data_IF_387380214373
#
_entry.id   IF_387380214373
#
_cell.length_a   1.000
_cell.length_b   1.000
_cell.length_c   1.000
_cell.angle_alpha   90.00
_cell.angle_beta   90.00
_cell.angle_gamma   90.00
#
_symmetry.space_group_name_H-M   'P 1'
#
loop_
_entity.id
_entity.type
_entity.pdbx_description
1 polymer ?
#
# COMPACT_ATOMS: atom_id res chain seq x y z
N UNK A 1 -73.00 -30.45 -20.65
CA UNK A 1 -73.99 -31.39 -20.22
C UNK A 1 -74.13 -32.23 -21.58
N UNK A 2 -73.96 -33.82 -21.38
CA UNK A 2 -74.01 -35.17 -22.25
C UNK A 2 -74.87 -34.57 -23.22
N UNK A 3 -75.05 -35.26 -24.16
CA UNK A 3 -76.13 -34.97 -25.54
C UNK A 3 -77.32 -35.94 -25.52
N UNK A 4 -76.00 -37.38 -24.63
CA UNK A 4 -77.24 -38.85 -24.93
C UNK A 4 -78.29 -38.30 -24.48
N UNK A 5 -78.13 -38.19 -22.90
CA UNK A 5 -79.89 -37.78 -22.39
C UNK A 5 -80.87 -37.06 -22.86
N UNK A 6 -80.58 -36.19 -23.64
CA UNK A 6 -80.99 -35.07 -24.45
C UNK A 6 -81.60 -36.21 -25.56
N UNK A 7 -80.49 -37.03 -26.27
CA UNK A 7 -80.82 -37.17 -27.47
C UNK A 7 -82.22 -38.64 -27.24
N UNK A 8 -82.04 -39.26 -25.78
CA UNK A 8 -82.85 -40.72 -25.24
C UNK A 8 -84.43 -39.58 -25.01
N UNK A 9 -83.34 -38.48 -24.39
CA UNK A 9 -85.82 -38.23 -24.27
C UNK A 9 -86.18 -37.83 -25.78
N UNK A 10 -85.64 -37.03 -27.03
CA UNK A 10 -86.03 -37.07 -27.67
C UNK A 10 -86.94 -38.15 -28.12
N UNK A 11 -86.04 -39.28 -28.05
CA UNK A 11 -86.57 -40.85 -28.74
C UNK A 11 -87.86 -41.32 -27.73
N UNK A 12 -87.72 -41.30 -26.74
CA UNK A 12 -88.59 -41.85 -25.64
C UNK A 12 -89.64 -40.81 -25.63
N UNK A 13 -90.01 -39.38 -26.21
CA UNK A 13 -91.11 -38.97 -26.53
C UNK A 13 -91.65 -39.05 -28.04
N UNK A 14 -90.50 -39.52 -29.13
CA UNK A 14 -91.20 -39.69 -30.63
C UNK A 14 -91.88 -41.02 -30.41
N UNK A 15 -91.37 -41.86 -29.37
CA UNK A 15 -91.40 -43.26 -29.55
C UNK A 15 -92.73 -44.05 -28.53
N UNK A 16 -93.08 -43.07 -27.19
CA UNK A 16 -94.40 -43.52 -26.23
C UNK A 16 -95.05 -42.06 -26.33
N UNK A 17 -95.14 -41.01 -27.07
CA UNK A 17 -95.82 -39.95 -27.79
C UNK A 17 -95.58 -38.56 -26.28
N UNK A 18 -96.05 -37.89 -26.55
CA UNK A 18 -95.90 -35.84 -25.69
C UNK A 18 -96.77 -36.15 -24.33
N UNK A 19 -97.51 -37.09 -24.30
CA UNK A 19 -98.23 -37.33 -22.86
C UNK A 19 -97.32 -38.41 -21.93
N UNK A 20 -96.15 -38.58 -22.06
CA UNK A 20 -94.98 -38.53 -21.69
C UNK A 20 -94.17 -37.63 -20.45
N UNK A 21 -94.31 -36.37 -21.28
CA UNK A 21 -93.77 -35.21 -20.37
C UNK A 21 -94.80 -34.84 -19.73
N UNK A 22 -95.96 -34.97 -19.24
CA UNK A 22 -96.73 -34.82 -18.02
C UNK A 22 -96.74 -36.28 -17.00
N UNK A 23 -96.04 -37.02 -16.81
CA UNK A 23 -95.66 -38.05 -15.77
C UNK A 23 -94.23 -38.00 -15.20
N UNK A 24 -93.61 -37.20 -14.70
CA UNK A 24 -92.39 -37.16 -13.96
C UNK A 24 -91.64 -38.70 -13.74
N UNK A 25 -92.41 -39.26 -13.29
CA UNK A 25 -91.87 -40.69 -12.92
C UNK A 25 -91.97 -41.57 -13.84
N UNK A 26 -92.86 -41.79 -14.60
CA UNK A 26 -92.77 -42.62 -15.88
C UNK A 26 -91.68 -41.89 -17.02
N UNK A 27 -91.38 -40.84 -17.41
CA UNK A 27 -90.36 -40.25 -17.81
C UNK A 27 -88.78 -40.53 -17.22
N UNK A 28 -88.48 -40.00 -15.93
CA UNK A 28 -87.68 -40.63 -14.72
C UNK A 28 -86.82 -42.44 -14.94
N UNK A 29 -87.97 -42.96 -14.91
CA UNK A 29 -88.13 -44.30 -15.05
C UNK A 29 -87.31 -44.34 -16.61
N UNK A 30 -88.12 -44.28 -17.51
CA UNK A 30 -87.65 -44.62 -19.03
C UNK A 30 -86.16 -43.86 -19.66
N UNK A 31 -85.98 -42.85 -18.57
CA UNK A 31 -84.86 -41.77 -18.99
C UNK A 31 -83.56 -43.21 -18.21
N UNK A 32 -83.96 -43.55 -16.94
CA UNK A 32 -82.96 -44.21 -16.20
C UNK A 32 -82.66 -45.64 -16.52
N UNK A 33 -83.55 -46.28 -17.55
CA UNK A 33 -83.03 -47.72 -17.73
C UNK A 33 -83.13 -47.67 -19.49
N UNK A 34 -82.83 -46.33 -20.13
CA UNK A 34 -82.18 -46.23 -21.86
C UNK A 34 -81.05 -45.55 -21.32
N UNK A 35 -80.45 -44.45 -20.45
CA UNK A 35 -79.41 -44.08 -20.43
C UNK A 35 -78.72 -43.99 -19.11
N UNK A 36 -79.15 -44.50 -18.12
CA UNK A 36 -78.72 -44.67 -16.43
C UNK A 36 -77.37 -43.78 -15.95
N UNK A 37 -76.61 -44.26 -16.93
CA UNK A 37 -74.93 -43.64 -16.61
C UNK A 37 -75.34 -42.08 -16.31
N UNK A 38 -76.23 -41.30 -16.95
CA UNK A 38 -76.13 -40.13 -17.30
C UNK A 38 -76.79 -39.34 -15.93
N UNK A 39 -76.95 -40.21 -14.76
CA UNK A 39 -77.67 -39.38 -13.62
C UNK A 39 -77.56 -37.96 -13.28
N UNK A 40 -76.63 -37.24 -13.64
CA UNK A 40 -77.11 -36.06 -13.39
C UNK A 40 -77.55 -35.21 -14.45
N UNK A 41 -77.76 -35.46 -15.63
CA UNK A 41 -78.40 -34.89 -16.70
C UNK A 41 -79.61 -35.30 -16.70
N UNK A 42 -80.36 -36.45 -16.18
CA UNK A 42 -81.80 -37.11 -16.24
C UNK A 42 -81.93 -36.25 -15.02
N UNK A 43 -81.35 -36.34 -14.06
CA UNK A 43 -82.12 -35.05 -12.40
C UNK A 43 -82.41 -33.81 -12.88
N UNK A 44 -81.44 -33.11 -13.81
CA UNK A 44 -81.82 -32.10 -14.07
C UNK A 44 -82.94 -31.79 -15.34
N UNK A 45 -83.21 -32.87 -16.10
CA UNK A 45 -84.20 -32.88 -16.99
C UNK A 45 -85.23 -33.43 -16.28
N UNK A 46 -85.23 -34.10 -15.48
CA UNK A 46 -86.48 -34.10 -14.76
C UNK A 46 -87.06 -33.51 -13.49
N UNK A 47 -85.92 -32.59 -13.08
CA UNK A 47 -86.54 -30.90 -12.47
C UNK A 47 -87.45 -30.33 -13.47
N UNK A 48 -86.74 -29.74 -14.65
CA UNK A 48 -87.59 -29.41 -15.41
C UNK A 48 -88.64 -29.75 -15.71
N UNK A 49 -89.12 -30.75 -15.87
CA UNK A 49 -90.58 -31.52 -15.66
C UNK A 49 -91.22 -31.12 -14.13
N UNK A 50 -90.63 -31.30 -13.07
CA UNK A 50 -91.08 -31.14 -11.87
C UNK A 50 -91.28 -29.61 -11.16
N UNK A 51 -90.70 -28.54 -11.99
CA UNK A 51 -91.17 -27.01 -12.47
C UNK A 51 -91.99 -27.09 -13.46
N UNK A 52 -92.91 -28.01 -14.04
CA UNK A 52 -93.52 -27.68 -15.52
C UNK A 52 -93.37 -27.64 -16.79
N UNK A 53 -92.12 -27.46 -16.95
CA UNK A 53 -91.29 -26.61 -17.99
C UNK A 53 -91.96 -27.56 -18.94
N UNK A 54 -91.46 -28.97 -18.96
CA UNK A 54 -92.38 -29.41 -20.49
C UNK A 54 -93.38 -29.08 -20.41
N UNK A 55 -94.70 -28.73 -19.54
CA UNK A 55 -95.91 -28.38 -19.82
C UNK A 55 -96.21 -27.20 -20.26
N UNK A 56 -95.46 -26.45 -19.40
CA UNK A 56 -95.70 -25.04 -20.54
C UNK A 56 -95.08 -24.90 -21.69
N UNK A 57 -93.70 -25.74 -22.25
CA UNK A 57 -93.58 -25.53 -23.56
C UNK A 57 -94.45 -26.38 -24.46
N UNK A 58 -95.63 -27.25 -23.99
CA UNK A 58 -96.71 -27.51 -24.41
C UNK A 58 -97.72 -26.95 -24.93
N UNK A 59 -97.73 -26.19 -24.51
CA UNK A 59 -98.97 -25.27 -23.69
C UNK A 59 -98.64 -23.72 -24.13
N UNK A 60 -97.71 -23.78 -25.60
CA UNK A 60 -97.33 -22.23 -25.95
C UNK A 60 -98.46 -21.45 -26.15
N UNK A 61 -98.60 -20.04 -26.19
CA UNK A 61 -99.72 -19.37 -26.99
C UNK A 61 -99.56 -19.20 -28.01
N UNK A 62 -100.03 -19.98 -29.75
CA UNK A 62 -99.63 -19.79 -30.67
C UNK A 62 -99.20 -18.18 -31.45
N UNK A 63 -98.99 -16.85 -30.53
CA UNK A 63 -98.67 -15.43 -30.64
C UNK A 63 -97.30 -15.26 -30.27
N UNK A 64 -96.80 -16.33 -29.43
CA UNK A 64 -95.47 -16.02 -28.66
C UNK A 64 -94.52 -16.98 -29.10
N UNK A 65 -93.04 -16.52 -29.86
CA UNK A 65 -92.00 -17.44 -30.46
C UNK A 65 -91.74 -17.73 -29.58
N UNK A 66 -91.41 -19.54 -29.15
CA UNK A 66 -90.79 -20.14 -27.99
C UNK A 66 -89.33 -19.37 -27.66
N UNK A 67 -88.36 -18.97 -28.58
CA UNK A 67 -87.35 -18.28 -28.31
C UNK A 67 -87.80 -17.36 -27.54
N UNK A 68 -88.81 -16.37 -27.09
CA UNK A 68 -88.68 -14.74 -26.27
C UNK A 68 -89.07 -15.75 -24.86
N UNK A 69 -89.77 -17.20 -24.64
CA UNK A 69 -90.52 -17.81 -23.37
C UNK A 69 -88.97 -18.32 -22.82
N UNK A 70 -88.41 -19.25 -23.64
CA UNK A 70 -87.27 -20.15 -22.94
C UNK A 70 -86.53 -19.87 -22.09
N UNK A 71 -85.76 -18.37 -22.24
CA UNK A 71 -84.69 -17.60 -21.18
C UNK A 71 -85.56 -17.42 -19.87
N UNK A 72 -87.20 -17.19 -19.78
CA UNK A 72 -87.52 -16.77 -18.96
C UNK A 72 -88.12 -18.54 -18.47
N UNK A 73 -88.17 -19.43 -18.26
CA UNK A 73 -88.00 -20.91 -18.10
C UNK A 73 -86.94 -21.47 -17.71
N UNK A 74 -86.10 -21.03 -18.33
CA UNK A 74 -84.48 -21.30 -18.14
C UNK A 74 -83.99 -20.44 -16.44
N UNK A 75 -84.52 -19.29 -16.72
CA UNK A 75 -84.09 -18.47 -15.50
C UNK A 75 -84.92 -18.99 -13.83
N UNK A 76 -86.13 -19.13 -14.34
CA UNK A 76 -87.01 -19.84 -13.45
C UNK A 76 -86.65 -21.32 -12.82
N UNK A 77 -85.99 -22.25 -13.36
CA UNK A 77 -85.69 -23.49 -13.26
C UNK A 77 -84.07 -23.15 -12.69
N UNK A 78 -83.31 -22.50 -12.80
CA UNK A 78 -82.39 -21.78 -12.45
C UNK A 78 -82.71 -21.31 -10.88
N UNK A 79 -83.79 -20.32 -11.11
CA UNK A 79 -83.48 -19.59 -9.65
C UNK A 79 -84.70 -20.90 -8.27
N UNK A 80 -85.14 -21.38 -9.11
CA UNK A 80 -86.27 -22.35 -8.33
C UNK A 80 -85.62 -23.74 -7.91
N UNK A 81 -84.42 -24.17 -8.44
CA UNK A 81 -83.96 -25.40 -8.30
C UNK A 81 -82.42 -25.06 -7.82
N UNK A 82 -81.81 -23.93 -7.94
CA UNK A 82 -80.55 -23.72 -7.21
C UNK A 82 -79.41 -24.35 -8.70
N UNK A 83 -80.31 -24.82 -9.67
CA UNK A 83 -79.59 -25.56 -10.49
C UNK A 83 -78.99 -24.79 -11.65
N UNK A 84 -77.42 -24.40 -11.83
CA UNK A 84 -76.31 -23.80 -12.62
C UNK A 84 -76.86 -23.25 -14.18
N UNK A 85 -77.36 -21.55 -14.11
CA UNK A 85 -77.55 -21.64 -15.42
C UNK A 85 -77.56 -22.12 -16.95
N UNK A 86 -76.17 -22.15 -17.14
CA UNK A 86 -76.02 -23.03 -18.36
C UNK A 86 -76.71 -24.56 -18.30
N UNK A 87 -76.81 -25.55 -17.20
CA UNK A 87 -77.74 -26.53 -16.94
C UNK A 87 -79.03 -26.13 -17.30
N UNK A 88 -79.62 -25.25 -16.33
CA UNK A 88 -81.09 -24.81 -16.45
C UNK A 88 -81.42 -24.94 -17.86
N UNK A 89 -80.30 -23.81 -18.79
CA UNK A 89 -80.42 -23.75 -20.16
C UNK A 89 -80.59 -24.85 -20.63
N UNK A 90 -79.40 -26.08 -20.57
CA UNK A 90 -79.39 -26.97 -21.29
C UNK A 90 -80.52 -27.95 -21.38
N UNK A 91 -81.44 -27.78 -19.93
CA UNK A 91 -82.64 -28.79 -19.83
C UNK A 91 -83.55 -28.39 -20.53
N UNK A 92 -83.86 -26.98 -20.40
CA UNK A 92 -85.15 -26.19 -21.25
C UNK A 92 -84.77 -26.70 -22.74
N UNK A 93 -84.09 -26.30 -22.99
CA UNK A 93 -83.36 -26.79 -24.78
C UNK A 93 -83.32 -28.21 -24.73
N UNK A 94 -83.27 -29.25 -23.83
CA UNK A 94 -83.77 -30.36 -24.18
C UNK A 94 -85.34 -30.91 -24.02
N UNK A 95 -85.81 -30.29 -23.41
CA UNK A 95 -87.04 -30.27 -23.04
C UNK A 95 -87.96 -29.95 -24.63
N UNK A 96 -87.74 -28.39 -25.10
CA UNK A 96 -87.64 -27.67 -26.40
C UNK A 96 -87.94 -28.88 -27.64
N UNK A 97 -86.65 -29.27 -27.64
CA UNK A 97 -86.19 -29.73 -29.04
C UNK A 97 -86.73 -31.33 -28.83
N UNK A 98 -87.41 -32.28 -27.33
CA UNK A 98 -87.77 -33.20 -27.91
C UNK A 98 -89.16 -33.71 -28.23
N UNK A 99 -89.83 -32.27 -27.70
CA UNK A 99 -91.44 -31.76 -27.86
C UNK A 99 -91.94 -30.96 -29.28
N UNK A 100 -90.62 -31.06 -30.04
CA UNK A 100 -90.22 -30.36 -31.47
C UNK A 100 -90.73 -28.77 -31.23
N UNK A 101 -90.65 -28.15 -30.40
CA UNK A 101 -90.70 -26.43 -29.89
C UNK A 101 -89.63 -25.61 -30.84
N UNK A 102 -88.52 -26.41 -30.67
CA UNK A 102 -87.51 -25.93 -31.93
C UNK A 102 -86.70 -26.80 -31.95
N UNK A 103 -85.88 -26.78 -33.41
CA UNK A 103 -85.37 -27.69 -34.47
C UNK A 103 -83.63 -27.94 -33.90
N UNK A 104 -82.85 -29.01 -34.09
CA UNK A 104 -81.66 -28.78 -33.93
C UNK A 104 -80.63 -27.95 -34.28
N UNK A 105 -80.74 -27.19 -35.59
CA UNK A 105 -79.90 -26.60 -36.13
C UNK A 105 -80.10 -24.92 -35.28
N UNK A 106 -81.44 -24.93 -34.21
CA UNK A 106 -81.50 -23.28 -33.82
C UNK A 106 -80.44 -23.71 -32.46
N UNK A 107 -80.23 -24.77 -31.95
CA UNK A 107 -79.34 -24.79 -30.81
C UNK A 107 -77.67 -24.68 -31.62
N UNK A 108 -77.38 -25.00 -32.60
CA UNK A 108 -76.23 -25.44 -33.16
C UNK A 108 -75.55 -23.65 -33.36
N UNK A 109 -76.35 -23.15 -34.05
CA UNK A 109 -76.07 -21.47 -34.73
C UNK A 109 -75.90 -20.82 -33.11
N UNK A 110 -76.58 -20.82 -32.34
CA UNK A 110 -76.68 -20.34 -30.98
C UNK A 110 -75.20 -20.49 -30.12
N UNK A 111 -74.93 -21.76 -30.30
CA UNK A 111 -73.82 -22.33 -29.48
C UNK A 111 -72.45 -21.68 -30.10
N UNK A 112 -72.68 -21.73 -31.30
CA UNK A 112 -71.51 -20.99 -32.05
C UNK A 112 -70.66 -19.86 -32.44
N UNK A 113 -72.54 -18.95 -32.44
CA UNK A 113 -72.39 -17.66 -31.69
C UNK A 113 -71.25 -17.41 -30.74
N UNK A 114 -72.08 -18.28 -29.61
CA UNK A 114 -71.85 -17.72 -28.56
C UNK A 114 -70.12 -18.28 -27.90
N UNK A 115 -69.80 -19.20 -28.64
CA UNK A 115 -68.24 -19.65 -28.91
C UNK A 115 -67.77 -18.59 -29.27
N UNK A 116 -67.75 -17.89 -30.47
CA UNK A 116 -67.47 -17.20 -31.41
C UNK A 116 -67.36 -15.53 -30.28
N UNK A 117 -68.18 -15.04 -29.45
CA UNK A 117 -68.07 -13.93 -29.15
C UNK A 117 -66.98 -14.42 -28.03
N UNK A 118 -67.50 -15.21 -27.20
CA UNK A 118 -66.22 -15.47 -25.70
C UNK A 118 -64.78 -16.12 -26.15
N UNK A 119 -64.76 -16.05 -27.46
CA UNK A 119 -63.22 -16.26 -28.02
C UNK A 119 -62.50 -14.66 -28.78
N UNK A 120 -63.74 -14.14 -29.18
CA UNK A 120 -63.39 -12.70 -29.15
C UNK A 120 -63.28 -11.83 -28.00
N UNK A 121 -63.54 -12.12 -27.03
CA UNK A 121 -63.43 -11.67 -25.83
C UNK A 121 -62.52 -12.05 -24.83
N UNK A 122 -62.00 -13.74 -25.23
CA UNK A 122 -60.89 -13.77 -24.88
C UNK A 122 -59.39 -13.10 -25.02
N UNK A 123 -59.66 -13.38 -26.29
CA UNK A 123 -57.92 -12.75 -27.21
C UNK A 123 -58.17 -11.37 -27.34
N UNK A 124 -59.18 -10.72 -27.27
CA UNK A 124 -58.93 -9.10 -26.47
C UNK A 124 -58.50 -8.39 -25.06
N UNK A 125 -59.05 -10.16 -24.10
CA UNK A 125 -58.45 -9.36 -22.70
C UNK A 125 -56.73 -10.08 -23.08
N UNK A 126 -56.34 -11.24 -23.50
CA UNK A 126 -55.34 -12.00 -23.71
C UNK A 126 -54.12 -10.41 -23.85
N UNK A 127 -54.91 -9.97 -25.48
CA UNK A 127 -54.27 -8.52 -25.88
C UNK A 127 -54.19 -7.38 -25.35
N UNK A 128 -55.16 -6.88 -24.34
CA UNK A 128 -55.09 -6.01 -23.36
C UNK A 128 -54.01 -6.41 -21.90
N UNK A 129 -53.89 -7.74 -21.76
CA UNK A 129 -53.03 -8.06 -20.85
C UNK A 129 -51.45 -7.97 -21.01
N UNK A 130 -51.46 -8.45 -22.65
CA UNK A 130 -50.43 -8.68 -22.98
C UNK A 130 -49.56 -7.06 -23.17
N UNK A 131 -50.67 -5.86 -23.79
CA UNK A 131 -49.84 -4.51 -23.71
C UNK A 131 -49.88 -4.11 -22.49
N UNK A 132 -50.61 -4.83 -21.62
CA UNK A 132 -50.21 -4.02 -20.42
C UNK A 132 -48.72 -4.65 -19.34
N UNK A 133 -48.40 -5.98 -20.06
CA UNK A 133 -47.21 -6.52 -19.32
C UNK A 133 -46.12 -5.47 -20.14
N UNK A 134 -46.57 -5.24 -21.34
CA UNK A 134 -45.20 -5.02 -21.79
C UNK A 134 -44.97 -3.05 -22.27
N UNK A 135 -45.90 -2.79 -21.54
CA UNK A 135 -46.33 -1.26 -20.68
C UNK A 135 -45.23 -1.13 -19.27
N UNK A 136 -45.51 -2.42 -18.36
CA UNK A 136 -45.08 -2.39 -17.35
C UNK A 136 -43.31 -2.84 -17.69
N UNK A 137 -42.96 -3.52 -18.31
CA UNK A 137 -41.84 -3.82 -18.70
C UNK A 137 -40.84 -2.90 -19.39
N UNK A 138 -41.71 -2.31 -20.00
CA UNK A 138 -40.86 -0.73 -20.49
C UNK A 138 -40.78 0.30 -19.38
N UNK A 139 -41.69 0.35 -18.72
CA UNK A 139 -41.37 1.61 -17.77
C UNK A 139 -40.38 0.50 -16.73
N UNK A 140 -40.29 -0.61 -16.33
CA UNK A 140 -39.39 -1.10 -15.89
C UNK A 140 -37.85 -0.87 -16.24
N UNK A 141 -37.80 -1.41 -17.47
CA UNK A 141 -36.72 -1.02 -18.45
C UNK A 141 -36.26 -0.12 -18.32
N UNK A 142 -37.01 1.34 -17.98
CA UNK A 142 -36.64 2.73 -18.45
C UNK A 142 -36.84 3.29 -16.74
N UNK A 143 -36.91 2.64 -15.88
CA UNK A 143 -36.63 3.10 -14.67
C UNK A 143 -35.24 2.62 -14.00
N UNK A 144 -34.89 1.06 -14.17
CA UNK A 144 -33.49 0.42 -14.11
C UNK A 144 -32.81 1.17 -14.92
N UNK A 145 -32.74 1.75 -16.37
CA UNK A 145 -31.87 2.74 -16.92
C UNK A 145 -31.27 4.17 -16.15
N UNK A 146 -32.40 4.78 -15.88
CA UNK A 146 -32.32 6.14 -15.49
C UNK A 146 -31.54 5.84 -13.65
N UNK A 147 -32.06 4.75 -13.01
CA UNK A 147 -31.32 4.46 -11.80
C UNK A 147 -29.48 4.11 -12.49
N UNK A 148 -29.35 3.27 -13.14
CA UNK A 148 -28.18 3.09 -13.70
C UNK A 148 -27.18 4.45 -13.90
N UNK A 149 -27.88 5.07 -15.02
CA UNK A 149 -27.33 6.41 -14.94
C UNK A 149 -27.40 7.29 -14.18
N UNK A 150 -28.49 7.42 -13.03
CA UNK A 150 -27.66 8.22 -11.99
C UNK A 150 -26.61 7.43 -11.30
N UNK A 151 -26.37 6.36 -10.83
CA UNK A 151 -25.51 5.48 -10.16
C UNK A 151 -24.04 5.86 -10.66
N UNK A 152 -23.66 5.85 -12.47
CA UNK A 152 -22.92 6.12 -12.59
C UNK A 152 -22.43 7.42 -12.81
N UNK A 153 -23.26 8.28 -12.45
CA UNK A 153 -23.14 9.86 -12.23
C UNK A 153 -22.36 9.86 -10.91
N UNK A 154 -23.38 9.54 -9.84
CA UNK A 154 -22.60 9.10 -8.61
C UNK A 154 -21.26 8.50 -8.45
N UNK A 155 -21.34 7.70 -8.89
CA UNK A 155 -19.65 7.08 -9.52
C UNK A 155 -18.81 8.09 -9.83
N UNK A 156 -19.08 8.28 -10.89
CA UNK A 156 -18.02 9.27 -11.85
C UNK A 156 -17.42 10.62 -10.62
N UNK A 157 -18.48 11.60 -9.78
CA UNK A 157 -18.31 12.76 -8.99
C UNK A 157 -17.84 11.90 -7.76
N UNK A 158 -18.16 10.59 -7.34
CA UNK A 158 -17.33 10.30 -6.16
C UNK A 158 -15.92 9.94 -6.36
N UNK A 159 -15.42 8.93 -7.67
CA UNK A 159 -14.23 9.59 -8.35
C UNK A 159 -13.04 10.31 -8.95
N UNK A 160 -13.98 11.34 -8.72
CA UNK A 160 -13.55 13.07 -9.21
C UNK A 160 -12.83 13.47 -8.04
N UNK A 161 -14.34 13.69 -7.04
CA UNK A 161 -13.86 13.78 -5.68
C UNK A 161 -12.23 12.91 -4.91
N UNK A 162 -12.36 12.14 -5.09
CA UNK A 162 -11.43 11.25 -4.43
C UNK A 162 -9.86 11.76 -5.14
N UNK A 163 -9.94 12.06 -6.50
CA UNK A 163 -8.63 12.70 -7.38
C UNK A 163 -8.11 13.59 -6.68
N UNK A 164 -9.31 14.50 -6.47
CA UNK A 164 -8.97 16.03 -6.00
C UNK A 164 -8.21 15.60 -4.82
N UNK A 165 -9.29 15.14 -4.00
CA UNK A 165 -8.48 14.98 -2.35
C UNK A 165 -7.46 14.42 -2.38
N UNK A 166 -6.72 13.58 -3.50
CA UNK A 166 -5.56 13.00 -3.43
C UNK A 166 -4.92 13.66 -3.86
N UNK A 167 -4.89 14.76 -5.15
CA UNK A 167 -3.82 15.36 -5.65
C UNK A 167 -3.47 16.78 -4.45
N UNK A 168 -4.93 17.23 -4.22
CA UNK A 168 -4.79 17.78 -2.93
C UNK A 168 -3.85 17.73 -1.76
N UNK A 169 -4.07 16.34 -0.79
CA UNK A 169 -3.07 16.02 -0.24
C UNK A 169 -1.52 15.94 -0.68
N UNK A 170 -1.58 15.18 -1.95
CA UNK A 170 -0.34 15.41 -2.47
C UNK A 170 1.04 16.24 -2.75
N UNK A 171 0.01 17.34 -2.45
CA UNK A 171 0.35 18.93 -2.92
C UNK A 171 0.79 19.29 -1.31
N UNK A 172 0.06 19.16 -0.51
CA UNK A 172 0.06 19.55 0.72
C UNK A 172 1.61 18.71 1.74
N UNK A 173 1.26 17.41 1.55
CA UNK A 173 2.92 16.43 1.62
C UNK A 173 4.06 17.34 0.89
N UNK A 174 4.13 17.50 -0.16
CA UNK A 174 5.32 18.57 -0.97
C UNK A 174 5.27 19.67 -0.55
N UNK A 175 4.98 20.51 -0.30
CA UNK A 175 4.85 21.83 0.59
C UNK A 175 5.42 21.57 1.84
N UNK A 176 4.77 20.50 3.06
CA UNK A 176 5.31 20.52 4.07
C UNK A 176 6.70 19.99 4.23
N UNK A 177 6.90 19.05 3.16
CA UNK A 177 8.33 18.55 2.67
C UNK A 177 9.28 19.66 2.29
N UNK A 178 8.65 20.09 1.61
CA UNK A 178 9.74 21.82 1.43
C UNK A 178 10.16 22.35 1.92
N UNK A 179 8.55 23.06 2.76
CA UNK A 179 9.18 23.63 3.97
C UNK A 179 10.15 23.27 5.11
N UNK A 180 9.90 21.79 5.38
CA UNK A 180 11.00 21.26 6.10
C UNK A 180 12.28 20.89 5.77
N UNK A 181 12.45 21.05 4.73
CA UNK A 181 13.92 20.60 3.68
C UNK A 181 14.41 22.03 4.08
N UNK A 182 13.38 23.30 3.66
CA UNK A 182 14.12 25.10 4.22
C UNK A 182 14.11 25.35 5.17
N UNK A 183 13.63 24.81 5.87
CA UNK A 183 14.08 24.91 7.96
C UNK A 183 15.50 24.09 8.47
N UNK A 184 15.86 23.44 7.65
CA UNK A 184 16.48 22.28 8.54
C UNK A 184 17.98 23.05 7.35
N UNK A 185 17.45 23.09 6.22
CA UNK A 185 18.80 23.99 5.08
C UNK A 185 19.56 25.64 6.17
N UNK A 186 18.06 26.48 6.53
CA UNK A 186 18.35 27.47 6.60
C UNK A 186 19.09 26.98 8.09
N UNK A 187 18.92 26.48 9.27
CA UNK A 187 19.81 25.76 10.19
C UNK A 187 21.26 25.76 10.33
N UNK A 188 21.01 24.41 9.26
CA UNK A 188 22.54 24.24 8.67
C UNK A 188 22.96 25.12 8.07
N UNK A 189 22.64 26.44 7.59
CA UNK A 189 23.52 27.81 7.43
C UNK A 189 23.99 28.62 8.00
N UNK A 190 22.66 28.80 9.52
CA UNK A 190 22.97 29.42 10.63
C UNK A 190 24.32 28.66 11.42
N UNK A 191 24.09 27.36 11.26
CA UNK A 191 25.05 26.82 12.45
C UNK A 191 26.79 27.20 11.79
N UNK A 192 26.54 26.68 10.14
CA UNK A 192 28.06 26.87 9.53
C UNK A 192 28.66 28.54 9.81
N UNK A 193 27.54 29.53 10.21
CA UNK A 193 28.19 30.87 10.22
C UNK A 193 28.52 30.81 11.75
N UNK A 194 27.42 30.44 12.74
CA UNK A 194 28.21 30.74 14.04
C UNK A 194 29.25 29.86 14.31
N UNK A 195 30.00 28.66 14.15
CA UNK A 195 30.84 27.51 13.95
C UNK A 195 31.69 27.02 12.55
N UNK A 196 31.97 28.31 12.33
CA UNK A 196 33.09 27.95 10.35
C UNK A 196 34.03 26.93 10.71
N UNK A 197 34.23 26.56 11.66
CA UNK A 197 35.58 25.37 12.34
C UNK A 197 34.97 23.90 12.57
N UNK A 198 34.02 23.69 12.44
CA UNK A 198 33.18 22.92 12.33
C UNK A 198 32.15 22.11 11.27
N UNK A 199 31.29 23.24 10.46
CA UNK A 199 30.99 23.18 9.58
C UNK A 199 30.96 23.63 8.09
N UNK A 200 32.28 24.42 8.21
CA UNK A 200 32.64 24.79 7.14
C UNK A 200 33.73 24.09 6.72
N UNK A 201 34.21 24.21 5.14
CA UNK A 201 35.74 23.90 4.36
C UNK A 201 36.37 24.63 3.79
N UNK A 202 37.58 25.10 4.25
CA UNK A 202 39.01 24.29 4.64
C UNK A 202 38.27 23.91 6.07
N UNK A 203 38.75 22.63 6.37
CA UNK A 203 38.17 22.45 7.86
C UNK A 203 39.62 23.58 8.87
N UNK A 204 39.29 24.32 9.93
CA UNK A 204 39.93 24.44 10.96
C UNK A 204 41.49 24.11 10.91
N UNK A 205 42.77 24.85 10.36
CA UNK A 205 43.84 24.05 10.11
C UNK A 205 44.78 24.76 11.34
N UNK A 206 45.54 23.79 12.31
CA UNK A 206 46.82 24.21 13.07
C UNK A 206 47.94 24.17 12.35
N UNK A 207 48.93 25.01 12.37
CA UNK A 207 50.58 25.12 11.87
C UNK A 207 51.35 24.72 12.63
N UNK A 208 51.93 23.55 12.34
CA UNK A 208 53.41 23.10 13.14
C UNK A 208 54.75 23.06 11.84
N UNK A 209 55.53 23.44 12.97
CA UNK A 209 56.62 24.24 12.49
C UNK A 209 57.74 22.76 11.94
N UNK A 210 57.23 21.63 12.24
CA UNK A 210 58.36 20.81 12.13
C UNK A 210 59.13 20.93 12.77
N UNK A 211 60.10 19.94 12.95
CA UNK A 211 61.65 18.89 14.12
C UNK A 211 61.60 17.85 14.08
N UNK A 212 62.56 17.29 14.90
CA UNK A 212 62.88 16.05 15.08
C UNK A 212 62.42 15.79 16.49
N UNK A 213 62.01 14.34 16.49
CA UNK A 213 61.76 13.92 17.45
C UNK A 213 61.65 12.19 17.19
N UNK A 214 61.67 11.51 18.62
CA UNK A 214 61.26 10.06 18.39
C UNK A 214 59.76 9.03 18.26
N UNK A 215 59.84 8.90 17.90
CA UNK A 215 58.53 8.24 17.27
C UNK A 215 58.46 7.25 17.68
N UNK A 216 57.16 6.77 18.79
CA UNK A 216 57.11 4.88 18.59
C UNK A 216 56.88 4.38 19.98
N UNK A 217 57.49 3.23 19.92
CA UNK A 217 57.76 2.42 21.39
C UNK A 217 58.27 2.98 22.76
N UNK A 218 57.52 3.36 23.95
CA UNK A 218 58.10 3.68 24.79
C UNK A 218 58.75 2.25 25.27
N UNK A 219 59.73 2.47 26.08
CA UNK A 219 60.94 1.21 26.49
C UNK A 219 60.70 0.79 27.99
N UNK A 220 59.88 1.69 28.73
CA UNK A 220 59.00 1.19 29.52
C UNK A 220 57.53 1.47 29.45
N UNK A 221 56.43 0.62 29.95
CA UNK A 221 55.47 1.18 30.42
C UNK A 221 55.33 2.04 31.99
N UNK A 222 55.30 2.87 31.62
CA UNK A 222 54.99 3.92 33.08
C UNK A 222 53.65 4.20 33.11
N UNK A 223 53.28 3.50 34.42
CA UNK A 223 51.49 3.46 34.66
C UNK A 223 51.16 5.06 35.23
N UNK A 224 51.82 5.82 35.28
CA UNK A 224 51.99 7.09 36.49
C UNK A 224 52.35 8.24 36.31
N UNK A 225 51.83 9.12 36.05
CA UNK A 225 52.13 10.92 35.80
C UNK A 225 53.87 11.60 34.96
N UNK A 226 54.48 10.23 34.72
CA UNK A 226 55.85 10.21 34.05
C UNK A 226 55.67 10.87 32.46
N UNK A 227 57.11 11.04 32.36
CA UNK A 227 57.26 11.45 30.68
C UNK A 227 57.62 9.97 30.07
N UNK A 228 57.36 9.26 28.96
CA UNK A 228 57.35 8.22 28.84
C UNK A 228 58.97 8.66 27.56
N UNK A 229 59.74 7.22 27.87
CA UNK A 229 60.98 7.29 27.04
C UNK A 229 61.02 6.25 25.69
N UNK A 230 61.23 6.89 24.82
CA UNK A 230 61.51 6.20 23.45
C UNK A 230 62.31 5.61 22.90
N UNK A 231 62.27 4.36 22.20
CA UNK A 231 63.19 3.52 21.45
C UNK A 231 63.43 3.67 20.22
N UNK A 232 64.27 4.01 19.26
CA UNK A 232 64.38 4.33 18.04
C UNK A 232 65.66 5.27 17.69
N UNK A 233 65.25 5.67 16.56
CA UNK A 233 66.18 6.53 15.78
C UNK A 233 65.40 8.46 15.67
N UNK A 234 65.63 9.13 16.27
CA UNK A 234 64.98 10.08 15.89
C UNK A 234 64.77 10.92 14.52
N UNK A 235 63.57 10.79 13.99
CA UNK A 235 63.08 11.41 12.93
C UNK A 235 62.57 12.31 12.77
N UNK A 236 62.98 13.19 11.58
CA UNK A 236 62.53 14.50 10.88
C UNK A 236 61.29 14.49 10.69
N UNK A 237 60.12 15.31 10.80
CA UNK A 237 59.08 15.90 10.98
C UNK A 237 59.22 17.32 10.06
N UNK A 238 58.85 17.13 8.68
CA UNK A 238 58.45 18.85 7.92
C UNK A 238 57.60 19.57 8.53
N UNK A 239 57.40 21.16 8.52
CA UNK A 239 56.47 21.42 8.45
C UNK A 239 54.72 21.44 7.89
N UNK A 240 54.25 21.05 8.91
CA UNK A 240 53.09 20.97 7.85
C UNK A 240 51.69 21.66 8.50
N UNK A 241 50.18 21.37 8.24
CA UNK A 241 49.31 22.08 8.78
C UNK A 241 48.43 20.53 9.00
N UNK A 242 47.69 20.70 10.02
CA UNK A 242 46.86 19.38 10.61
C UNK A 242 45.78 20.37 10.97
N UNK A 243 44.57 19.24 10.80
CA UNK A 243 42.95 19.77 11.42
C UNK A 243 42.98 19.80 12.63
N UNK A 244 42.14 21.28 13.41
CA UNK A 244 42.11 21.82 14.96
C UNK A 244 41.12 19.78 15.06
N UNK A 245 40.41 19.70 14.51
CA UNK A 245 39.04 18.55 15.04
C UNK A 245 39.38 17.39 14.06
N UNK A 246 38.72 15.94 13.97
CA UNK A 246 38.39 15.33 13.24
C UNK A 246 37.73 15.78 12.09
N UNK A 247 37.43 15.38 10.75
CA UNK A 247 36.00 15.76 9.65
C UNK A 247 34.98 15.49 10.51
N UNK A 248 34.42 16.15 10.66
CA UNK A 248 32.45 16.23 11.56
C UNK A 248 31.86 15.58 10.19
N UNK A 249 30.88 15.29 10.32
CA UNK A 249 29.63 14.74 9.67
C UNK A 249 29.38 15.66 8.92
N UNK A 250 29.77 17.10 9.38
CA UNK A 250 28.72 18.52 8.35
C UNK A 250 29.18 18.35 7.30
N UNK A 251 31.22 18.47 7.56
CA UNK A 251 32.02 18.26 6.55
C UNK A 251 32.34 17.32 5.78
N UNK A 252 31.62 16.17 6.15
CA UNK A 252 31.82 15.19 5.17
C UNK A 252 30.68 14.99 4.66
N UNK A 253 29.52 15.23 4.59
CA UNK A 253 28.04 15.67 4.52
C UNK A 253 28.33 16.28 2.88
N UNK A 254 29.23 17.63 2.69
CA UNK A 254 29.34 18.37 1.94
C UNK A 254 30.48 17.48 0.47
N UNK A 255 30.97 16.54 0.92
CA UNK A 255 31.59 15.31 0.13
C UNK A 255 30.57 14.68 -0.50
N UNK A 256 29.85 14.12 -0.17
CA UNK A 256 28.47 13.28 -0.54
C UNK A 256 27.72 14.44 -1.18
N UNK A 257 27.11 15.04 -1.18
CA UNK A 257 26.41 16.14 -1.93
C UNK A 257 27.29 16.58 -2.76
N UNK A 258 28.72 16.45 -2.72
CA UNK A 258 29.05 16.38 -4.28
C UNK A 258 29.56 15.45 -5.15
N UNK A 259 28.58 14.80 -5.16
CA UNK A 259 28.96 13.25 -5.32
C UNK A 259 30.29 12.64 -5.50
N UNK A 260 30.38 12.82 -4.06
CA UNK A 260 31.95 12.26 -3.33
C UNK A 260 31.98 10.57 -3.76
N UNK A 261 30.88 9.45 -3.84
CA UNK A 261 31.03 8.34 -3.76
C UNK A 261 30.83 7.99 -5.38
N UNK A 262 30.94 8.87 -5.63
CA UNK A 262 30.43 8.60 -7.81
C UNK A 262 32.26 7.71 -8.15
N UNK A 263 32.10 6.30 -8.59
CA UNK A 263 33.72 5.49 -8.73
C UNK A 263 33.82 6.15 -9.50
N UNK A 264 33.83 7.16 -10.69
CA UNK A 264 33.68 7.74 -12.18
C UNK A 264 35.08 8.95 -11.52
N UNK A 265 34.90 9.56 -10.35
CA UNK A 265 35.59 10.55 -9.96
C UNK A 265 37.11 10.30 -9.44
N UNK A 266 37.93 11.27 -9.78
CA UNK A 266 39.12 11.39 -9.73
C UNK A 266 40.37 11.37 -8.36
N UNK A 267 39.25 11.49 -6.99
CA UNK A 267 39.62 11.02 -5.60
C UNK A 267 39.40 9.59 -5.58
N UNK A 268 39.12 8.69 -6.04
CA UNK A 268 39.02 6.96 -6.14
C UNK A 268 40.30 6.84 -6.98
N UNK A 269 41.62 6.39 -6.50
CA UNK A 269 42.11 5.96 -7.51
C UNK A 269 41.86 4.24 -7.58
N UNK A 270 42.68 3.98 -8.37
CA UNK A 270 42.14 1.93 -8.90
C UNK A 270 41.32 1.16 -7.63
N UNK A 271 42.49 1.07 -6.46
CA UNK A 271 41.84 0.36 -5.27
C UNK A 271 40.89 0.79 -4.93
N UNK A 272 40.63 2.11 -4.10
CA UNK A 272 39.54 2.51 -3.78
C UNK A 272 38.34 2.51 -5.05
N UNK A 273 38.46 2.05 -6.20
CA UNK A 273 37.22 2.09 -7.44
C UNK A 273 37.15 0.30 -7.14
N UNK A 274 38.15 -0.39 -7.12
CA UNK A 274 38.09 -1.68 -6.42
C UNK A 274 36.92 -2.39 -5.16
N UNK A 275 37.30 -1.20 -4.29
CA UNK A 275 36.61 -1.46 -3.03
C UNK A 275 35.50 -0.97 -3.04
N UNK A 276 34.95 0.10 -3.91
CA UNK A 276 33.91 0.68 -4.01
C UNK A 276 32.43 -0.42 -5.34
N UNK A 277 33.56 -1.03 -6.26
CA UNK A 277 32.86 -2.26 -6.73
C UNK A 277 32.61 -3.52 -5.76
N UNK A 278 33.28 -3.34 -5.53
CA UNK A 278 32.69 -4.57 -4.07
C UNK A 278 31.95 -4.52 -3.64
N UNK A 279 31.60 -3.07 -2.62
CA UNK A 279 30.78 -2.95 -1.44
C UNK A 279 30.37 -1.38 -2.12
N UNK A 280 29.18 -1.39 -2.63
CA UNK A 280 28.69 -0.27 -3.59
C UNK A 280 28.17 1.00 -2.68
N UNK A 281 28.83 1.23 -1.55
CA UNK A 281 28.19 2.11 -0.20
C UNK A 281 28.66 3.72 -1.00
N UNK A 282 27.38 4.59 -0.29
CA UNK A 282 27.14 5.67 -0.65
C UNK A 282 27.40 6.85 0.06
N UNK A 283 27.40 6.32 1.51
CA UNK A 283 27.60 6.70 2.77
C UNK A 283 28.69 6.39 3.96
N UNK A 284 28.67 6.79 5.03
CA UNK A 284 29.34 6.47 5.79
C UNK A 284 28.76 5.40 7.04
N UNK A 285 29.29 4.20 7.13
CA UNK A 285 28.44 3.26 7.71
C UNK A 285 27.90 3.55 9.21
N UNK A 286 27.01 3.73 9.59
CA UNK A 286 25.90 3.93 10.61
C UNK A 286 25.58 5.40 10.22
N UNK A 287 25.67 5.82 9.15
CA UNK A 287 25.40 7.20 9.10
C UNK A 287 23.58 7.93 9.20
N UNK A 288 23.09 7.02 9.26
CA UNK A 288 21.34 6.90 9.62
C UNK A 288 21.55 6.57 10.92
N UNK A 289 21.74 6.34 11.25
CA UNK A 289 21.78 5.42 12.63
C UNK A 289 21.49 6.88 14.02
N UNK A 290 20.16 6.90 14.13
CA UNK A 290 19.71 8.20 15.12
C UNK A 290 19.99 7.64 16.75
N UNK A 291 20.71 6.35 17.05
CA UNK A 291 21.59 6.88 18.51
C UNK A 291 22.30 7.76 18.59
N UNK A 292 22.25 8.19 20.50
CA UNK A 292 23.40 9.68 20.64
C UNK A 292 24.58 9.07 20.43
N UNK A 293 25.11 10.63 19.72
CA UNK A 293 26.26 10.33 19.41
C UNK A 293 26.81 9.29 18.29
N UNK A 294 25.90 9.25 17.43
CA UNK A 294 26.97 8.10 15.95
C UNK A 294 27.15 9.22 14.84
N UNK A 295 25.55 9.48 14.66
CA UNK A 295 25.23 10.96 13.30
C UNK A 295 24.74 12.09 13.60
N UNK A 296 25.47 13.37 14.10
CA UNK A 296 25.16 14.45 14.22
C UNK A 296 26.14 15.34 13.35
N UNK A 297 25.41 16.66 13.03
CA UNK A 297 26.49 17.43 12.30
C UNK A 297 27.58 17.94 12.57
N UNK A 298 28.16 18.15 14.51
CA UNK A 298 29.12 18.79 14.98
C UNK A 298 30.23 17.86 15.21
N UNK A 299 29.62 16.11 15.10
CA UNK A 299 30.56 14.67 15.63
C UNK A 299 31.29 14.49 14.75
N UNK A 300 32.49 13.76 14.96
CA UNK A 300 33.71 13.10 14.10
C UNK A 300 32.44 12.43 13.05
N UNK A 301 32.95 12.13 11.78
CA UNK A 301 32.36 11.10 11.21
C UNK A 301 33.33 10.11 11.20
N UNK A 302 32.13 8.74 11.87
CA UNK A 302 32.71 7.40 11.48
C UNK A 302 32.37 6.64 10.97
N UNK A 303 32.81 5.30 10.81
CA UNK A 303 32.34 4.15 10.14
C UNK A 303 32.51 4.30 8.62
N UNK A 304 33.99 5.16 8.47
CA UNK A 304 34.54 5.29 7.24
C UNK A 304 35.78 4.43 7.22
N UNK A 305 35.89 4.07 6.09
CA UNK A 305 37.50 2.96 5.60
C UNK A 305 38.56 4.09 5.12
N UNK A 306 39.38 3.87 5.36
CA UNK A 306 40.84 4.19 4.63
C UNK A 306 40.49 4.88 3.23
N UNK A 307 40.04 4.23 2.21
CA UNK A 307 39.87 4.29 1.04
C UNK A 307 38.74 5.70 0.58
N UNK A 308 37.81 5.78 1.77
CA UNK A 308 36.70 6.79 1.75
C UNK A 308 37.48 7.83 2.13
N UNK A 309 38.41 7.65 3.29
CA UNK A 309 39.23 9.22 4.21
C UNK A 309 39.91 9.38 3.19
N UNK A 310 40.69 8.81 2.12
CA UNK A 310 41.95 8.97 0.94
C UNK A 310 40.89 10.17 0.17
N UNK A 311 39.85 9.33 -0.25
CA UNK A 311 38.60 9.99 -1.42
C UNK A 311 38.64 11.38 -1.00
N UNK A 312 38.00 11.46 0.33
CA UNK A 312 37.52 12.47 1.07
C UNK A 312 38.81 13.73 0.89
N UNK A 313 40.35 13.57 1.34
CA UNK A 313 41.17 14.58 1.07
C UNK A 313 41.47 14.85 0.00
N UNK A 314 41.80 13.92 -1.20
CA UNK A 314 41.91 14.24 -2.65
C UNK A 314 40.49 14.95 -3.15
N UNK A 315 39.19 14.68 -3.21
CA UNK A 315 37.83 15.78 -3.38
C UNK A 315 38.41 17.08 -2.53
N UNK A 316 39.07 17.06 -1.18
CA UNK A 316 39.14 18.04 -0.78
C UNK A 316 40.23 19.05 -1.37
N UNK A 317 41.50 18.40 -1.56
CA UNK A 317 42.80 19.20 -2.33
C UNK A 317 42.06 20.05 -3.66
N UNK A 318 41.17 18.96 -4.68
CA UNK A 318 40.80 19.24 -5.99
C UNK A 318 39.64 20.69 -5.40
N UNK A 319 39.05 20.59 -4.06
CA UNK A 319 37.25 21.39 -3.81
C UNK A 319 38.16 22.91 -3.65
N UNK A 320 39.37 22.75 -3.08
CA UNK A 320 40.03 23.91 -2.10
C UNK A 320 40.56 25.00 -2.84
N UNK A 321 41.50 23.90 -4.00
CA UNK A 321 42.02 24.42 -5.27
C UNK A 321 42.94 25.67 -4.27
N UNK A 322 43.32 25.50 -3.31
CA UNK A 322 44.15 26.85 -2.54
C UNK A 322 45.99 26.82 -2.63
N UNK A 323 45.93 25.77 -3.66
CA UNK A 323 47.35 25.58 -3.72
C UNK A 323 47.98 23.94 -2.57
N UNK A 324 47.67 23.99 -1.45
CA UNK A 324 47.52 22.60 -0.61
C UNK A 324 47.28 21.64 -0.89
N UNK A 325 47.97 20.45 -0.92
CA UNK A 325 47.61 18.87 -1.19
C UNK A 325 47.13 18.75 0.27
N UNK A 326 45.64 18.37 0.20
CA UNK A 326 45.20 17.67 1.53
C UNK A 326 45.28 16.08 1.66
N UNK A 327 46.15 15.74 2.34
CA UNK A 327 46.09 14.22 2.63
C UNK A 327 46.15 13.89 4.17
N UNK A 328 45.63 12.12 4.28
CA UNK A 328 46.16 11.50 5.78
C UNK A 328 47.60 12.48 6.18
N UNK A 329 47.61 12.47 7.45
CA UNK A 329 48.54 12.53 8.54
C UNK A 329 49.41 11.32 8.06
N UNK A 330 50.96 11.27 7.76
CA UNK A 330 51.38 10.39 8.23
C UNK A 330 51.40 9.63 9.56
N UNK A 331 51.71 8.96 10.12
CA UNK A 331 51.71 8.04 11.59
C UNK A 331 53.02 9.11 12.60
N UNK A 332 53.67 9.42 11.68
CA UNK A 332 55.13 10.37 12.68
C UNK A 332 54.29 11.49 12.64
N UNK A 333 53.41 12.36 11.35
CA UNK A 333 52.85 13.73 11.92
C UNK A 333 52.19 13.97 12.65
N UNK A 334 50.93 12.64 12.63
CA UNK A 334 50.16 12.34 13.84
C UNK A 334 50.80 12.19 15.47
N UNK A 335 51.75 11.68 15.35
CA UNK A 335 51.96 11.80 16.95
C UNK A 335 52.95 12.74 17.33
N UNK A 336 53.95 13.30 16.27
CA UNK A 336 54.52 14.94 16.35
C UNK A 336 53.48 15.83 16.67
N UNK A 337 51.96 15.75 15.93
CA UNK A 337 51.22 16.96 16.31
C UNK A 337 50.47 16.58 17.79
N UNK A 338 50.34 15.30 18.73
CA UNK A 338 49.99 14.59 19.92
C UNK A 338 51.43 15.53 20.69
N UNK A 339 52.15 15.28 20.70
CA UNK A 339 53.22 15.33 21.41
C UNK A 339 54.88 16.24 21.68
N UNK A 340 54.65 16.24 19.82
CA UNK A 340 55.71 17.34 19.93
C UNK A 340 57.00 16.59 20.14
N UNK A 341 58.47 17.34 20.43
CA UNK A 341 59.54 16.48 20.89
C UNK A 341 59.71 16.72 22.59
N UNK A 342 58.01 17.07 23.18
CA UNK A 342 58.36 16.89 24.32
C UNK A 342 58.66 15.30 25.86
N UNK A 343 58.35 14.40 24.77
CA UNK A 343 57.66 12.99 25.66
C UNK A 343 56.87 13.09 26.18
N UNK A 344 55.86 13.64 25.81
CA UNK A 344 54.18 13.76 26.13
C UNK A 344 53.25 12.51 26.29
N UNK A 345 52.79 11.80 27.30
CA UNK A 345 51.92 10.38 27.42
C UNK A 345 50.75 10.90 26.71
N UNK A 346 50.17 11.57 26.63
CA UNK A 346 48.76 12.29 26.15
C UNK A 346 48.72 13.66 25.27
N UNK A 347 48.16 14.09 24.34
CA UNK A 347 47.95 15.49 23.69
C UNK A 347 47.83 16.61 24.96
N UNK A 348 47.35 16.49 25.68
CA UNK A 348 47.42 17.52 26.90
C UNK A 348 48.75 17.40 27.98
N UNK A 349 49.60 16.47 28.23
CA UNK A 349 50.57 15.89 29.11
C UNK A 349 50.48 15.00 29.26
N UNK A 350 50.98 14.45 30.86
CA UNK A 350 51.35 13.50 31.23
C UNK A 350 50.27 12.92 32.35
N UNK A 351 49.37 14.36 32.54
CA UNK A 351 48.08 13.66 33.73
C UNK A 351 46.93 12.74 32.62
N UNK A 352 47.13 11.45 34.11
CA UNK A 352 45.65 10.70 33.15
C UNK A 352 44.69 11.32 33.06
N UNK A 353 44.14 10.46 31.60
CA UNK A 353 42.68 10.84 31.09
C UNK A 353 41.61 11.16 32.15
N UNK A 354 40.63 11.55 31.78
CA UNK A 354 39.55 11.87 32.45
C UNK A 354 38.48 12.82 32.24
N UNK A 355 37.52 12.88 32.49
CA UNK A 355 36.12 13.12 31.74
C UNK A 355 36.09 14.67 31.18
N UNK A 356 36.92 15.70 31.44
CA UNK A 356 37.26 16.58 31.27
C UNK A 356 38.59 16.87 30.08
N UNK A 357 38.48 15.67 29.95
CA UNK A 357 39.99 15.60 28.31
C UNK A 357 39.52 14.91 27.51
N UNK A 358 39.50 13.85 27.51
CA UNK A 358 38.52 12.62 26.34
C UNK A 358 37.13 12.08 26.75
N UNK A 359 36.53 11.76 25.22
CA UNK A 359 35.76 10.90 25.33
C UNK A 359 36.55 9.76 25.12
N UNK A 360 36.20 8.69 25.76
CA UNK A 360 36.51 7.14 25.90
C UNK A 360 36.00 6.28 26.83
N UNK A 361 35.90 4.49 27.21
CA UNK A 361 35.10 3.48 27.81
C UNK A 361 33.89 3.70 27.53
N UNK A 362 33.39 4.16 27.08
CA UNK A 362 31.48 4.20 26.21
C UNK A 362 31.09 5.18 27.57
N UNK A 363 31.81 6.18 28.10
CA UNK A 363 31.24 7.23 29.05
C UNK A 363 30.59 8.17 28.81
N UNK A 364 29.99 8.00 26.91
CA UNK A 364 29.31 9.25 26.52
C UNK A 364 27.90 8.51 25.65
N UNK A 365 28.47 7.27 25.67
CA UNK A 365 27.37 6.36 24.37
C UNK A 365 27.77 6.26 23.28
N UNK A 366 28.55 6.86 23.09
CA UNK A 366 29.10 7.26 21.16
C UNK A 366 30.03 8.40 21.37
N UNK A 367 30.14 8.94 19.84
CA UNK A 367 30.92 10.32 19.65
C UNK A 367 30.58 11.43 20.41
N UNK A 368 31.26 12.30 20.60
CA UNK A 368 30.82 13.93 21.35
C UNK A 368 31.26 14.61 20.28
N UNK A 369 30.61 16.10 19.96
CA UNK A 369 30.56 16.87 19.49
C UNK A 369 32.30 17.39 19.54
N UNK A 370 32.58 17.89 18.19
CA UNK A 370 34.25 17.76 18.09
C UNK A 370 34.59 19.61 18.90
N UNK A 371 35.75 19.38 19.86
CA UNK A 371 35.92 20.46 20.77
C UNK A 371 35.71 20.52 22.09
N UNK A 372 34.66 19.33 22.45
CA UNK A 372 34.19 19.12 23.79
C UNK A 372 35.05 19.13 24.85
N UNK A 373 36.28 18.96 24.43
CA UNK A 373 37.19 18.65 25.91
C UNK A 373 38.69 19.84 25.73
N UNK A 374 38.40 21.00 26.18
CA UNK A 374 38.94 22.34 25.75
C UNK A 374 40.65 21.92 26.84
N UNK A 375 40.28 21.05 27.99
CA UNK A 375 41.63 20.86 28.66
C UNK A 375 42.31 19.25 27.98
N UNK A 376 41.82 18.96 27.06
CA UNK A 376 42.26 17.92 26.32
C UNK A 376 42.73 17.65 24.92
N UNK A 377 42.93 19.34 24.60
CA UNK A 377 43.44 19.94 23.64
C UNK A 377 45.04 20.13 24.17
N UNK A 378 45.73 19.98 22.88
CA UNK A 378 47.30 19.97 22.88
C UNK A 378 47.56 21.86 23.04
N UNK A 379 48.77 22.46 23.83
CA UNK A 379 48.68 23.87 24.04
C UNK A 379 48.81 24.38 22.62
N UNK A 380 49.03 24.08 20.88
CA UNK A 380 48.72 24.12 19.74
C UNK A 380 46.93 24.38 19.46
N UNK A 381 46.45 24.25 20.22
CA UNK A 381 44.77 23.86 19.97
C UNK A 381 44.64 22.87 19.39
N UNK A 382 45.31 21.52 19.43
CA UNK A 382 44.78 20.35 18.21
C UNK A 382 43.51 19.31 19.48
N UNK A 383 42.32 19.25 18.67
CA UNK A 383 41.71 18.63 19.67
C UNK A 383 41.14 17.23 19.45
N UNK A 384 40.67 16.67 20.88
CA UNK A 384 40.43 14.92 20.27
C UNK A 384 41.14 14.10 19.20
N UNK A 385 42.77 14.46 20.14
CA UNK A 385 44.13 13.80 19.43
C UNK A 385 43.80 12.19 20.06
N UNK A 386 42.96 12.33 21.66
CA UNK A 386 42.90 11.18 22.11
C UNK A 386 41.71 11.10 22.17
N UNK A 387 41.34 9.87 22.18
CA UNK A 387 39.59 9.38 22.01
C UNK A 387 38.73 9.85 21.29
N UNK A 388 37.26 9.87 21.51
CA UNK A 388 35.94 10.25 20.47
C UNK A 388 36.23 9.23 19.14
N UNK A 389 37.60 8.92 18.53
CA UNK A 389 37.51 8.13 16.86
C UNK A 389 38.88 7.68 16.90
N UNK A 390 38.90 7.08 16.46
CA UNK A 390 40.22 5.81 15.88
C UNK A 390 40.59 7.14 14.87
N UNK A 391 41.36 7.48 14.76
CA UNK A 391 41.98 8.29 13.68
C UNK A 391 42.99 7.30 12.09
N UNK A 392 42.63 7.14 10.98
CA UNK A 392 43.07 7.05 9.95
C UNK A 392 44.48 7.58 9.63
N UNK A 393 45.57 7.11 9.27
CA UNK A 393 47.06 7.64 8.69
C UNK A 393 47.21 6.98 7.66
N UNK A 394 47.57 8.09 6.84
CA UNK A 394 48.86 7.93 5.43
C UNK A 394 49.63 6.85 5.62
N UNK A 395 50.15 6.29 6.53
CA UNK A 395 51.30 5.08 6.91
C UNK A 395 50.94 3.85 6.78
N UNK A 396 51.17 2.60 6.22
CA UNK A 396 51.72 1.24 5.81
C UNK A 396 51.63 0.69 7.67
N UNK A 397 51.26 -0.11 7.84
CA UNK A 397 51.60 -0.24 9.26
C UNK A 397 53.01 -1.28 9.37
N UNK A 398 54.00 -1.14 9.58
CA UNK A 398 55.36 -1.68 9.58
C UNK A 398 55.96 -1.93 11.27
N UNK A 399 56.47 -2.84 11.49
CA UNK A 399 57.52 -3.23 12.90
C UNK A 399 58.58 -1.72 12.93
N UNK A 400 58.24 -1.35 14.53
CA UNK A 400 59.10 -0.65 15.39
C UNK A 400 60.95 -1.20 14.76
N UNK A 401 61.95 -0.51 15.05
CA UNK A 401 61.75 1.38 15.21
C UNK A 401 61.51 1.39 13.86
N UNK A 402 60.69 2.99 13.83
CA UNK A 402 60.16 3.79 12.66
C UNK A 402 61.45 4.08 12.10
N UNK A 403 61.40 3.79 10.79
CA UNK A 403 62.28 3.78 9.31
C UNK A 403 61.15 4.64 8.41
N UNK A 404 61.56 5.92 7.86
CA UNK A 404 60.36 6.80 6.73
C UNK A 404 61.51 6.12 5.45
N UNK A 405 62.19 5.16 5.62
CA UNK A 405 62.72 4.80 3.99
C UNK A 405 61.97 3.26 4.01
N UNK A 406 61.21 2.86 4.94
CA UNK A 406 60.74 1.45 4.27
C UNK A 406 59.30 1.19 3.95
N UNK A 407 59.26 2.35 2.67
CA UNK A 407 58.14 2.21 1.89
C UNK A 407 56.64 2.67 2.48
N UNK A 408 56.45 2.77 4.19
CA UNK A 408 55.13 3.05 4.90
C UNK A 408 54.64 3.95 4.53
N UNK A 409 55.16 5.15 3.84
CA UNK A 409 54.27 6.53 3.07
C UNK A 409 54.18 5.75 1.87
N UNK A 410 54.34 4.75 0.94
CA UNK A 410 54.20 4.44 -0.19
C UNK A 410 52.96 4.02 -0.55
N UNK A 411 51.62 4.70 -0.79
CA UNK A 411 50.28 4.26 -1.03
C UNK A 411 50.01 3.59 -2.29
N UNK A 412 50.98 3.51 -3.17
CA UNK A 412 50.59 3.02 -4.96
C UNK A 412 49.31 1.57 -4.58
N UNK A 413 49.79 0.65 -3.59
CA UNK A 413 49.08 -0.42 -3.87
C UNK A 413 48.70 -1.01 -2.32
N UNK A 414 47.50 -0.13 -1.62
CA UNK A 414 47.05 -0.66 -0.51
C UNK A 414 46.25 -1.38 -0.06
N UNK A 415 45.24 -2.44 -1.38
CA UNK A 415 44.94 -3.58 -1.49
C UNK A 415 45.87 -4.83 -0.28
N UNK A 416 45.30 -5.58 0.55
CA UNK A 416 46.30 -6.81 1.24
C UNK A 416 47.14 -5.99 2.09
N UNK A 417 47.42 -4.69 2.38
CA UNK A 417 47.62 -3.83 3.64
C UNK A 417 47.54 -3.74 4.65
N UNK A 418 47.80 -2.99 6.24
CA UNK A 418 46.99 -2.74 7.02
C UNK A 418 47.56 -1.15 7.23
N UNK A 419 46.66 -0.48 7.44
CA UNK A 419 47.03 1.13 8.00
C UNK A 419 47.13 1.36 9.37
N UNK A 420 47.62 2.23 10.22
CA UNK A 420 48.10 2.75 11.08
C UNK A 420 46.87 3.82 10.96
N UNK A 421 46.37 2.80 12.14
CA UNK A 421 45.45 4.20 13.08
C UNK A 421 45.72 4.45 14.69
N UNK A 422 45.32 6.15 14.97
CA UNK A 422 45.85 6.21 15.73
C UNK A 422 44.57 7.04 17.38
N UNK A 423 44.76 7.36 18.52
CA UNK A 423 44.16 8.52 19.30
C UNK A 423 43.16 7.65 20.36
N UNK A 424 42.88 6.34 19.95
CA UNK A 424 42.09 5.73 20.67
C UNK A 424 40.18 6.06 20.07
N UNK A 425 39.10 5.56 20.21
CA UNK A 425 38.45 5.70 19.79
C UNK A 425 37.25 5.48 21.27
N UNK A 426 35.80 6.18 20.68
CA UNK A 426 35.57 6.43 22.21
C UNK A 426 34.91 5.09 23.06
N UNK A 427 34.79 3.77 22.30
CA UNK A 427 34.56 2.33 23.04
C UNK A 427 35.73 1.78 24.16
N UNK A 428 37.27 2.59 23.14
CA UNK A 428 38.01 1.87 24.25
C UNK A 428 38.67 2.07 25.87
N UNK A 429 39.32 1.29 26.24
CA UNK A 429 39.81 1.86 27.34
C UNK A 429 41.20 3.43 27.38
N UNK A 430 41.73 3.53 28.50
CA UNK A 430 42.23 5.22 28.72
C UNK A 430 43.99 4.36 28.50
N UNK A 431 44.16 3.18 28.23
CA UNK A 431 45.12 3.11 27.46
C UNK A 431 45.20 3.01 26.03
N UNK A 432 44.33 3.09 25.51
CA UNK A 432 44.56 3.48 23.84
C UNK A 432 44.52 4.70 23.65
N UNK A 433 44.44 5.66 24.52
CA UNK A 433 44.25 7.49 24.52
C UNK A 433 46.09 7.86 24.24
N UNK A 434 47.14 7.19 24.74
CA UNK A 434 48.40 7.57 24.40
C UNK A 434 49.14 7.77 23.60
N UNK A 435 49.58 9.14 22.93
CA UNK A 435 49.38 9.75 22.24
C UNK A 435 50.71 8.43 21.41
N UNK A 436 51.63 7.72 21.81
CA UNK A 436 52.45 6.76 21.33
C UNK A 436 51.77 5.40 20.85
N UNK A 437 50.71 5.02 21.63
CA UNK A 437 49.78 4.15 21.34
C UNK A 437 49.31 4.03 19.57
N UNK A 438 49.50 2.88 18.74
CA UNK A 438 49.05 2.56 17.80
C UNK A 438 48.60 0.91 17.51
N UNK A 439 47.37 1.18 16.52
CA UNK A 439 46.50 0.51 15.96
C UNK A 439 47.03 -0.29 14.42
N UNK A 440 46.23 -0.92 14.00
CA UNK A 440 46.38 -1.57 12.56
C UNK A 440 45.03 -2.40 12.15
N UNK A 441 44.69 -1.20 10.88
CA UNK A 441 43.64 -1.95 10.33
C UNK A 441 43.65 -2.28 8.71
N UNK A 442 42.60 -2.97 8.46
CA UNK A 442 42.93 -3.44 6.89
C UNK A 442 41.64 -1.96 6.38
N UNK A 443 42.32 -1.69 5.11
CA UNK A 443 42.04 -0.51 4.76
C UNK A 443 40.25 -0.47 4.35
N UNK A 444 39.91 -1.31 4.07
CA UNK A 444 38.15 -1.30 3.94
C UNK A 444 37.39 -1.70 5.57
N UNK A 445 38.11 -1.95 6.54
CA UNK A 445 37.48 -1.63 7.82
C UNK A 445 36.14 -0.47 7.97
N UNK A 446 35.33 -0.66 8.55
CA UNK A 446 34.80 0.52 9.15
C UNK A 446 33.79 0.51 9.79
N UNK A 447 34.78 0.43 11.51
CA UNK A 447 34.34 0.33 12.79
C UNK A 447 33.38 1.90 13.14
N UNK A 448 32.31 1.83 13.73
CA UNK A 448 31.84 2.83 14.53
C UNK A 448 32.29 3.90 15.33
N UNK A 449 33.92 3.79 15.50
CA UNK A 449 34.69 4.81 16.02
C UNK A 449 35.65 4.81 15.36
N UNK A 450 35.83 4.34 14.07
CA UNK A 450 36.35 4.65 12.91
C UNK A 450 36.32 6.12 11.93
N UNK A 451 37.37 7.35 12.31
CA UNK A 451 37.24 8.53 11.75
C UNK A 451 39.08 8.68 11.04
N UNK A 452 38.80 10.05 10.68
CA UNK A 452 39.88 10.50 10.44
C UNK A 452 39.85 12.32 10.59
N UNK A 453 41.18 12.80 10.35
CA UNK A 453 41.87 14.34 10.44
C UNK A 453 42.80 14.00 9.08
N UNK A 454 42.48 15.38 8.34
CA UNK A 454 43.61 15.76 7.26
C UNK A 454 44.70 16.45 8.02
N UNK A 455 46.00 16.28 7.12
CA UNK A 455 46.28 17.01 6.83
C UNK A 455 46.62 17.84 5.80
N UNK A 456 47.12 18.75 5.35
CA UNK A 456 47.85 19.46 4.49
C UNK A 456 49.27 20.01 4.06
N UNK A 457 49.85 20.28 3.42
CA UNK A 457 51.15 21.16 3.31
C UNK A 457 51.25 21.84 1.63
N UNK A 458 52.24 22.27 1.28
CA UNK A 458 52.09 23.09 -0.08
C UNK A 458 53.44 21.91 -0.87
N UNK A 459 52.74 22.07 -2.26
CA UNK A 459 53.64 21.04 -3.24
C UNK A 459 54.85 20.60 -3.17
#
# INVERSE_FOLDING_TARGET
MNEKPRQTLCTIIRDYGRTVAQDPKRCKALLLDLCGEHRREINVLVSAMDERIASDLLNLPPNIPPQMRMPQLVKRLHDHTAIAEPAARWAVESWALALGVIQEHDLVEKREERERREREERERREREEQERKQREEQERKQREEQERKQWEERERKERERKEQERKERKEQERKEREEQERKEREERERMARERPDVYALPPAMVKIKGGTFVIGKEKKWTIFGEKADFEGNPVKVAAFEIARYPITNAQYELFMDDDGYNPTRPWWDEAGRAWLKKEPVKEPRHWGDKRPGIARADHPVAGVSWYEAVAFCRWLTRKMNDRYIYRLPTEAEWEYAARRNTGRRFPWGNKEPDHERANYNDNYRGTTAVGSFPKGATPDGIYDLAGNVWEWTGSIYTPYPYDPKDGRENLSAPSGKRFVVRGGGWLLLSVFLRASFRYDLPPDARYVDNGFRPARHLP
#
